data_IF_587182669005
#
_entry.id   IF_587182669005
#
_cell.length_a   1.000
_cell.length_b   1.000
_cell.length_c   1.000
_cell.angle_alpha   90.00
_cell.angle_beta   90.00
_cell.angle_gamma   90.00
#
_symmetry.space_group_name_H-M   'P 1'
#
loop_
_entity.id
_entity.type
_entity.pdbx_description
1 polymer ?
#
# COMPACT_ATOMS: atom_id res chain seq x y z
N UNK A 1 -16.13 11.09 19.73
CA UNK A 1 -16.40 10.54 20.36
C UNK A 1 -17.23 10.96 21.38
N UNK A 2 -18.66 10.19 21.41
CA UNK A 2 -19.56 10.93 22.12
C UNK A 2 -20.37 10.48 23.38
N UNK A 3 -19.65 9.50 24.09
CA UNK A 3 -19.50 8.37 24.82
C UNK A 3 -19.11 9.32 26.13
N UNK A 4 -20.29 8.83 27.08
CA UNK A 4 -19.39 9.12 28.64
C UNK A 4 -19.07 7.97 29.15
N UNK A 5 -18.06 7.87 29.17
CA UNK A 5 -16.95 7.15 30.23
C UNK A 5 -15.42 7.59 30.29
N UNK A 6 -14.82 6.89 31.79
CA UNK A 6 -13.90 7.47 31.91
C UNK A 6 -12.78 8.75 31.20
N UNK A 7 -12.66 7.58 30.46
CA UNK A 7 -11.21 8.68 29.27
C UNK A 7 -11.60 9.99 28.60
N UNK A 8 -13.23 10.40 28.15
CA UNK A 8 -13.60 11.06 27.61
C UNK A 8 -14.34 12.21 28.78
N UNK A 9 -14.52 11.75 30.10
CA UNK A 9 -14.76 12.31 31.19
C UNK A 9 -13.26 13.67 31.75
N UNK A 10 -12.41 12.74 32.05
CA UNK A 10 -11.16 12.79 32.51
C UNK A 10 -10.51 13.74 31.30
N UNK A 11 -10.70 13.79 29.78
CA UNK A 11 -10.67 14.80 28.79
C UNK A 11 -10.61 16.23 29.37
N UNK A 12 -12.45 16.32 28.95
CA UNK A 12 -13.14 17.22 29.44
C UNK A 12 -13.32 17.94 30.88
N UNK A 13 -12.51 17.67 31.84
CA UNK A 13 -11.65 18.11 32.97
C UNK A 13 -10.44 18.43 33.09
N UNK A 14 -9.52 17.74 32.09
CA UNK A 14 -8.55 18.08 32.03
C UNK A 14 -8.16 19.23 31.11
N UNK A 15 -8.87 19.70 30.32
CA UNK A 15 -9.12 21.01 29.66
C UNK A 15 -9.66 22.37 30.42
N UNK A 16 -10.08 21.84 31.77
CA UNK A 16 -10.68 23.07 32.80
C UNK A 16 -9.83 22.99 33.61
N UNK A 17 -8.15 22.72 33.79
CA UNK A 17 -7.98 22.17 34.95
C UNK A 17 -6.65 22.75 35.59
N UNK A 18 -6.08 23.72 36.40
CA UNK A 18 -4.53 24.38 36.55
C UNK A 18 -3.76 23.24 36.19
N UNK A 19 -2.45 23.84 35.91
CA UNK A 19 -1.26 22.90 35.73
C UNK A 19 -0.88 22.38 37.55
N UNK A 20 -0.31 21.05 37.35
CA UNK A 20 0.00 20.33 36.09
C UNK A 20 -1.63 19.89 36.38
N UNK A 21 -1.55 19.43 35.02
CA UNK A 21 -2.92 18.92 34.40
C UNK A 21 -2.34 17.85 33.17
N UNK A 22 -1.05 17.37 33.16
CA UNK A 22 -1.08 16.42 32.13
C UNK A 22 -2.22 14.93 32.63
N UNK A 23 -2.10 13.90 32.06
CA UNK A 23 -2.69 12.64 32.07
C UNK A 23 -2.50 12.13 33.42
N UNK A 24 -1.36 11.73 33.85
CA UNK A 24 -1.22 11.40 34.95
C UNK A 24 -1.85 11.99 36.26
N UNK A 25 -1.62 13.27 36.57
CA UNK A 25 -1.96 14.26 37.59
C UNK A 25 -3.07 14.09 37.29
N UNK A 26 -4.67 14.41 36.26
CA UNK A 26 -5.45 14.57 36.44
C UNK A 26 -5.82 12.85 37.00
N UNK A 27 -5.33 11.71 36.20
CA UNK A 27 -5.67 10.46 36.69
C UNK A 27 -5.44 10.65 38.39
N UNK A 28 -4.50 10.72 38.67
CA UNK A 28 -4.08 10.71 40.01
C UNK A 28 -5.26 11.29 41.33
N UNK A 29 -5.44 12.65 40.72
CA UNK A 29 -6.91 13.57 40.77
C UNK A 29 -8.36 12.83 41.19
N UNK A 30 -8.19 12.12 40.02
CA UNK A 30 -9.67 11.92 39.90
C UNK A 30 -10.05 10.28 40.94
N UNK A 31 -8.45 9.58 40.17
CA UNK A 31 -8.78 8.42 41.46
C UNK A 31 -8.13 8.28 42.64
N UNK A 32 -7.85 8.83 43.35
CA UNK A 32 -6.82 9.30 44.36
C UNK A 32 -8.10 9.17 45.98
N UNK A 33 -9.58 9.00 45.88
CA UNK A 33 -10.56 8.59 46.79
C UNK A 33 -10.70 7.20 46.50
N UNK A 34 -9.95 6.65 45.44
CA UNK A 34 -10.40 5.06 45.27
C UNK A 34 -8.59 4.81 45.68
N UNK A 35 -7.67 5.21 45.48
CA UNK A 35 -6.42 4.23 45.48
C UNK A 35 -5.77 5.40 46.82
N UNK A 36 -6.76 5.54 48.19
CA UNK A 36 -5.86 6.39 48.76
C UNK A 36 -4.62 7.49 48.70
N UNK A 37 -5.12 8.51 47.60
CA UNK A 37 -3.93 8.80 46.63
C UNK A 37 -2.44 8.41 46.11
N UNK A 38 -2.51 7.07 46.33
CA UNK A 38 -1.47 6.91 45.65
C UNK A 38 -1.63 6.65 44.14
N UNK A 39 -0.43 7.15 43.34
CA UNK A 39 0.03 7.27 42.29
C UNK A 39 -0.54 6.09 41.28
N UNK A 40 -1.48 6.76 40.53
CA UNK A 40 -1.80 5.52 39.31
C UNK A 40 -0.45 5.14 38.40
N UNK A 41 -0.79 3.48 37.86
CA UNK A 41 0.80 3.23 36.77
C UNK A 41 0.92 3.98 35.99
N UNK A 42 1.64 4.51 35.39
CA UNK A 42 1.64 5.28 33.98
C UNK A 42 0.86 4.65 32.94
N UNK A 43 1.35 3.63 32.82
CA UNK A 43 0.89 2.48 31.80
C UNK A 43 -0.51 2.13 31.53
N UNK A 44 -0.95 2.43 32.91
CA UNK A 44 -2.66 2.43 33.15
C UNK A 44 -3.25 3.56 32.48
N UNK A 45 -2.72 4.78 32.76
CA UNK A 45 -3.37 6.12 32.92
C UNK A 45 -3.18 6.27 31.08
N UNK A 46 -2.32 5.74 30.51
CA UNK A 46 -2.04 6.07 29.20
C UNK A 46 -3.17 5.57 28.86
N UNK A 47 -2.98 3.88 29.00
CA UNK A 47 -4.12 2.96 28.53
C UNK A 47 -5.83 3.69 28.56
N UNK A 48 -6.12 4.10 29.80
CA UNK A 48 -7.24 4.69 30.04
C UNK A 48 -7.73 5.98 29.08
N UNK A 49 -6.50 7.09 28.85
CA UNK A 49 -6.95 7.81 28.33
C UNK A 49 -7.04 7.63 26.82
N UNK A 50 -5.82 6.54 26.58
CA UNK A 50 -6.21 6.88 24.89
C UNK A 50 -7.21 5.32 24.78
N UNK A 51 -8.06 4.87 25.34
CA UNK A 51 -9.32 3.91 25.23
C UNK A 51 -9.12 2.74 25.05
N UNK A 52 -7.70 2.19 25.49
CA UNK A 52 -7.16 0.90 25.11
C UNK A 52 -7.28 0.69 26.24
N UNK A 53 -7.97 0.30 26.94
CA UNK A 53 -8.53 -0.70 28.10
C UNK A 53 -9.03 -0.10 29.40
N UNK A 54 -10.59 -1.05 30.05
CA UNK A 54 -11.53 -0.67 30.54
C UNK A 54 -10.60 -0.04 32.24
N UNK A 55 -11.65 0.44 32.91
CA UNK A 55 -11.58 0.93 34.10
C UNK A 55 -10.58 -0.41 34.82
N UNK A 56 -9.70 -0.38 35.80
CA UNK A 56 -9.05 -1.53 36.87
C UNK A 56 -10.43 -2.41 37.60
N UNK A 57 -10.53 -3.32 37.16
CA UNK A 57 -11.86 -4.26 38.65
C UNK A 57 -12.02 -3.86 39.36
N UNK A 58 -10.30 -3.21 40.38
CA UNK A 58 -10.03 -2.87 41.41
C UNK A 58 -11.29 -1.72 42.28
N UNK A 59 -10.81 -0.88 40.89
CA UNK A 59 -11.38 1.15 40.67
C UNK A 59 -12.78 0.32 40.80
N UNK A 60 -12.98 -0.05 39.72
CA UNK A 60 -14.85 0.01 39.98
C UNK A 60 -15.75 -0.28 40.94
N UNK A 61 -14.80 -1.72 41.76
CA UNK A 61 -15.03 -2.13 42.98
C UNK A 61 -15.12 -1.03 44.08
N UNK A 62 -13.82 -0.48 44.22
CA UNK A 62 -14.17 0.41 45.55
C UNK A 62 -15.10 1.77 45.07
N UNK A 63 -15.30 2.16 44.03
CA UNK A 63 -15.98 3.28 43.38
C UNK A 63 -17.71 3.00 44.09
N UNK A 64 -17.85 1.55 44.62
CA UNK A 64 -19.07 1.58 44.64
C UNK A 64 -19.03 0.62 46.43
N UNK A 65 -18.02 1.34 46.95
CA UNK A 65 -17.34 1.04 48.45
C UNK A 65 -18.63 2.26 49.00
N UNK A 66 -19.15 2.18 50.74
CA UNK A 66 -19.67 3.01 51.51
C UNK A 66 -18.94 3.95 51.33
N UNK A 67 -17.43 4.15 51.83
CA UNK A 67 -16.37 5.64 51.63
C UNK A 67 -16.49 6.10 50.49
N UNK A 68 -15.73 5.51 49.55
CA UNK A 68 -16.31 6.80 48.26
C UNK A 68 -18.01 7.03 48.06
N UNK A 69 -18.52 6.55 47.87
CA UNK A 69 -20.31 6.63 47.55
C UNK A 69 -20.47 7.49 48.47
N UNK A 70 -20.36 7.95 50.15
CA UNK A 70 -20.64 9.19 51.10
C UNK A 70 -19.45 9.96 50.98
N UNK A 71 -18.10 9.91 50.73
CA UNK A 71 -16.98 10.84 50.35
C UNK A 71 -17.23 11.18 49.18
N UNK A 72 -17.50 11.12 48.20
CA UNK A 72 -17.24 11.35 46.98
C UNK A 72 -17.72 12.54 46.55
N UNK A 73 -19.00 13.72 47.10
CA UNK A 73 -19.32 14.64 47.30
C UNK A 73 -17.86 15.83 47.43
N UNK A 74 -17.88 15.30 48.83
CA UNK A 74 -16.82 16.37 49.32
C UNK A 74 -15.54 16.32 49.01
N UNK A 75 -15.11 14.97 48.53
CA UNK A 75 -14.04 15.14 47.42
C UNK A 75 -13.61 15.65 46.52
N UNK A 76 -15.11 16.08 45.61
CA UNK A 76 -14.98 16.62 44.14
C UNK A 76 -14.51 17.86 44.74
N UNK A 77 -15.70 18.30 45.67
CA UNK A 77 -16.11 19.61 46.24
C UNK A 77 -14.31 20.53 46.56
N UNK A 78 -13.76 19.60 47.49
CA UNK A 78 -12.43 20.13 48.30
C UNK A 78 -11.35 20.02 46.79
N UNK A 79 -11.04 18.49 46.13
CA UNK A 79 -9.88 18.43 45.88
C UNK A 79 -10.03 18.72 44.11
N UNK A 80 -11.34 18.49 43.47
CA UNK A 80 -11.82 18.79 42.10
C UNK A 80 -11.93 20.18 41.60
N UNK A 81 -13.02 20.05 42.05
CA UNK A 81 -14.04 21.79 42.22
C UNK A 81 -12.75 22.90 42.52
N UNK A 82 -12.02 22.79 43.66
CA UNK A 82 -10.74 23.54 44.14
C UNK A 82 -9.63 24.04 43.20
N UNK A 83 -10.01 23.11 42.04
CA UNK A 83 -8.49 22.49 41.17
C UNK A 83 -8.73 22.92 39.87
N UNK A 84 -10.15 23.72 39.78
CA UNK A 84 -10.56 24.61 38.28
C UNK A 84 -9.53 25.70 37.98
N UNK A 85 -9.14 25.79 36.78
CA UNK A 85 -8.84 27.04 36.24
C UNK A 85 -9.79 28.26 35.68
N UNK A 86 -9.81 28.98 36.99
CA UNK A 86 -10.68 30.43 36.97
C UNK A 86 -11.09 31.10 35.86
N UNK A 87 -10.58 30.79 34.70
CA UNK A 87 -10.75 31.26 33.37
C UNK A 87 -11.49 30.78 32.52
N UNK A 88 -11.51 29.36 32.43
CA UNK A 88 -12.39 28.57 31.75
C UNK A 88 -13.00 27.54 32.60
N UNK A 89 -13.55 27.43 33.43
CA UNK A 89 -14.27 26.06 34.43
C UNK A 89 -15.35 26.76 33.53
N UNK A 90 -15.71 27.27 33.11
CA UNK A 90 -17.38 27.76 32.80
C UNK A 90 -17.42 27.17 31.61
N UNK A 91 -16.38 26.20 30.89
CA UNK A 91 -16.62 25.97 29.88
C UNK A 91 -17.25 24.19 30.38
N UNK A 92 -17.02 23.91 31.76
CA UNK A 92 -17.04 22.46 32.13
C UNK A 92 -18.30 21.91 31.72
N UNK A 93 -19.39 22.62 32.44
CA UNK A 93 -20.82 22.27 33.17
C UNK A 93 -21.02 22.12 31.34
N UNK A 94 -21.27 23.23 30.03
CA UNK A 94 -21.63 22.81 28.60
C UNK A 94 -21.13 21.85 28.08
N UNK A 95 -19.70 21.23 28.22
CA UNK A 95 -18.94 20.47 28.01
C UNK A 95 -19.35 18.80 27.97
N UNK A 96 -19.45 18.78 29.73
CA UNK A 96 -19.82 17.80 29.98
C UNK A 96 -21.51 17.26 29.61
N UNK A 97 -22.28 18.28 29.90
CA UNK A 97 -23.63 18.17 29.75
C UNK A 97 -24.05 18.02 27.95
N UNK A 98 -22.85 18.35 26.93
CA UNK A 98 -23.45 18.21 26.00
C UNK A 98 -23.09 16.45 25.62
N UNK A 99 -21.97 16.14 26.58
CA UNK A 99 -21.49 14.68 25.93
C UNK A 99 -22.46 13.55 26.85
N UNK A 100 -23.24 13.84 27.73
CA UNK A 100 -24.28 13.49 28.54
C UNK A 100 -25.30 12.94 27.55
N UNK A 101 -25.65 14.62 27.28
CA UNK A 101 -27.01 14.50 25.74
C UNK A 101 -26.72 13.67 24.20
N UNK A 102 -25.12 13.65 23.78
CA UNK A 102 -25.06 12.90 22.48
C UNK A 102 -24.82 11.29 22.77
N UNK A 103 -24.43 11.08 24.16
CA UNK A 103 -24.29 9.71 24.62
C UNK A 103 -25.67 8.60 24.48
N UNK A 104 -25.69 8.26 23.05
CA UNK A 104 -26.92 7.42 22.85
C UNK A 104 -27.56 6.00 23.56
N UNK A 105 -26.08 5.85 24.25
CA UNK A 105 -25.84 4.37 25.20
C UNK A 105 -26.55 4.76 26.70
N UNK A 106 -26.89 5.49 26.57
CA UNK A 106 -27.88 5.87 28.10
C UNK A 106 -29.04 6.48 28.14
N UNK A 107 -29.71 5.50 28.94
CA UNK A 107 -30.86 5.67 29.00
C UNK A 107 -31.43 7.08 29.27
N UNK A 108 -32.57 7.54 29.16
CA UNK A 108 -33.51 8.78 29.34
C UNK A 108 -33.66 9.09 30.60
N UNK A 109 -34.05 7.96 31.15
CA UNK A 109 -33.86 8.74 32.63
C UNK A 109 -32.82 8.37 33.51
N UNK A 110 -31.48 8.13 33.07
CA UNK A 110 -30.10 8.68 33.34
C UNK A 110 -29.67 9.46 33.00
N UNK A 111 -30.16 10.12 32.16
CA UNK A 111 -29.75 11.02 31.08
C UNK A 111 -30.70 12.08 32.29
N UNK A 112 -31.74 12.21 32.55
CA UNK A 112 -32.67 12.77 33.36
C UNK A 112 -31.75 13.21 34.56
N UNK A 113 -31.51 11.92 35.31
CA UNK A 113 -30.90 11.95 36.96
C UNK A 113 -29.48 12.79 36.68
N UNK A 114 -28.49 12.51 36.16
CA UNK A 114 -27.37 13.12 35.90
C UNK A 114 -27.50 14.70 35.51
N UNK A 115 -28.34 15.25 34.63
CA UNK A 115 -28.41 16.44 33.75
C UNK A 115 -29.18 17.37 34.97
N UNK A 116 -30.21 16.77 36.08
CA UNK A 116 -31.17 17.25 36.87
C UNK A 116 -29.92 18.24 38.26
N UNK A 117 -28.82 17.70 38.36
CA UNK A 117 -27.95 18.34 38.88
C UNK A 117 -26.75 19.08 37.96
N UNK A 118 -27.24 19.89 37.22
CA UNK A 118 -26.43 20.31 35.92
C UNK A 118 -25.86 21.75 35.92
N UNK A 119 -25.79 22.03 37.51
CA UNK A 119 -26.11 23.52 37.95
C UNK A 119 -25.00 24.13 38.73
N UNK A 120 -24.09 25.47 38.26
CA UNK A 120 -23.28 26.32 39.23
C UNK A 120 -23.09 25.84 40.69
N UNK A 121 -24.27 25.77 41.23
CA UNK A 121 -23.99 25.16 42.87
C UNK A 121 -24.34 24.07 43.10
N UNK A 122 -24.14 22.94 42.58
CA UNK A 122 -24.78 21.59 42.38
C UNK A 122 -23.12 20.93 41.12
N UNK A 123 -22.28 21.60 41.23
CA UNK A 123 -21.04 21.47 40.34
C UNK A 123 -20.28 20.19 40.65
N UNK A 124 -20.01 20.13 42.07
CA UNK A 124 -19.99 19.41 43.04
C UNK A 124 -20.36 17.68 42.82
N UNK A 125 -21.48 17.46 43.17
CA UNK A 125 -22.64 16.56 43.28
C UNK A 125 -22.42 15.81 41.74
N UNK A 126 -22.75 16.90 40.62
CA UNK A 126 -22.78 16.40 39.27
C UNK A 126 -21.56 15.94 38.94
N UNK A 127 -20.32 16.45 39.38
CA UNK A 127 -19.04 15.98 38.77
C UNK A 127 -18.57 14.74 39.38
N UNK A 128 -18.97 14.20 40.61
CA UNK A 128 -18.90 12.77 41.21
C UNK A 128 -20.57 11.86 40.65
N UNK A 129 -21.08 12.50 40.48
CA UNK A 129 -22.34 11.10 40.04
C UNK A 129 -22.03 11.10 38.69
N UNK A 130 -21.55 11.90 38.05
CA UNK A 130 -21.30 11.89 36.80
C UNK A 130 -20.06 10.85 36.24
N UNK A 131 -19.23 11.21 37.26
CA UNK A 131 -17.33 10.48 37.42
C UNK A 131 -17.90 8.91 37.70
N UNK A 132 -18.45 8.93 38.99
CA UNK A 132 -19.05 7.48 39.27
C UNK A 132 -19.53 6.50 38.20
N UNK A 133 -20.63 7.32 37.57
CA UNK A 133 -21.05 6.50 36.36
C UNK A 133 -20.39 6.21 35.23
N UNK A 134 -19.53 7.12 34.77
CA UNK A 134 -18.48 6.93 33.69
C UNK A 134 -17.36 5.82 34.13
N UNK A 135 -17.17 5.29 35.42
CA UNK A 135 -16.23 4.55 35.86
C UNK A 135 -16.68 3.24 35.66
N UNK A 136 -18.39 2.94 35.81
CA UNK A 136 -18.66 1.81 34.83
C UNK A 136 -19.37 1.70 33.64
N UNK A 137 -18.98 2.30 32.88
CA UNK A 137 -19.07 2.28 31.33
C UNK A 137 -17.49 1.81 30.73
N UNK A 138 -18.16 1.37 29.70
CA UNK A 138 -17.07 0.63 28.86
C UNK A 138 -15.97 1.86 28.37
N UNK A 139 -14.53 1.83 28.79
CA UNK A 139 -13.78 2.92 28.85
C UNK A 139 -12.78 2.34 27.12
N UNK A 140 -12.41 0.99 27.39
CA UNK A 140 -12.20 0.58 25.69
C UNK A 140 -12.77 0.86 24.70
N UNK A 141 -12.04 1.64 24.00
CA UNK A 141 -12.73 1.23 22.54
C UNK A 141 -13.26 -0.07 21.66
N UNK A 142 -14.24 -0.42 21.55
CA UNK A 142 -14.26 -1.86 20.73
C UNK A 142 -13.24 -1.85 19.79
N UNK A 143 -12.83 -2.55 19.53
CA UNK A 143 -11.17 -2.89 18.61
C UNK A 143 -12.39 -3.38 17.23
N UNK A 144 -13.12 -3.21 16.98
CA UNK A 144 -14.18 -2.96 15.74
C UNK A 144 -13.56 -1.97 14.64
N UNK A 145 -13.62 -0.96 14.94
CA UNK A 145 -13.68 0.77 14.25
C UNK A 145 -12.60 0.49 13.26
N UNK A 146 -10.81 0.54 13.88
CA UNK A 146 -9.72 0.32 13.44
C UNK A 146 -9.25 -1.21 12.22
N UNK A 147 -10.11 -2.31 12.49
CA UNK A 147 -9.64 -3.46 12.15
C UNK A 147 -11.37 -4.00 11.07
N UNK A 148 -11.97 -3.10 11.24
CA UNK A 148 -13.40 -3.14 10.09
C UNK A 148 -13.07 -2.43 8.86
N UNK A 149 -12.32 -0.63 9.40
CA UNK A 149 -12.04 0.15 7.99
C UNK A 149 -10.73 -0.71 7.30
N UNK A 150 -9.76 -1.09 8.11
CA UNK A 150 -8.68 -1.78 7.40
C UNK A 150 -9.16 -2.99 6.65
N UNK A 151 -10.18 -3.74 7.09
CA UNK A 151 -10.84 -5.26 6.04
C UNK A 151 -11.27 -4.27 5.40
N UNK A 152 -12.38 -3.94 5.41
CA UNK A 152 -13.04 -3.01 4.12
C UNK A 152 -12.30 -2.68 3.12
N UNK A 153 -11.03 -1.66 3.47
CA UNK A 153 -10.31 -1.28 2.52
C UNK A 153 -9.65 -2.33 1.74
N UNK A 154 -9.22 -3.41 2.65
CA UNK A 154 -8.55 -4.39 1.95
C UNK A 154 -9.38 -4.99 1.04
N UNK A 155 -10.85 -5.23 1.44
CA UNK A 155 -11.31 -6.11 0.60
C UNK A 155 -11.91 -5.46 -0.56
N UNK A 156 -12.05 -3.83 -0.54
CA UNK A 156 -12.24 -3.51 -1.78
C UNK A 156 -11.37 -3.51 -2.72
N UNK A 157 -10.01 -2.81 -2.61
CA UNK A 157 -8.92 -3.31 -3.07
C UNK A 157 -8.48 -4.55 -3.52
N UNK A 158 -8.61 -5.66 -2.82
CA UNK A 158 -8.97 -7.33 -3.44
C UNK A 158 -9.98 -7.62 -4.52
N UNK A 159 -11.06 -6.46 -4.57
CA UNK A 159 -12.31 -6.60 -5.72
C UNK A 159 -12.09 -5.76 -6.69
N UNK A 160 -11.04 -4.65 -6.59
CA UNK A 160 -10.54 -3.80 -7.73
C UNK A 160 -9.45 -4.48 -7.93
N UNK A 161 -8.76 -5.48 -8.27
CA UNK A 161 -7.43 -6.18 -8.59
C UNK A 161 -8.76 -6.84 -9.13
N UNK A 162 -9.58 -7.92 -8.69
CA UNK A 162 -10.28 -9.12 -9.33
C UNK A 162 -10.95 -8.31 -10.60
N UNK A 163 -11.27 -6.92 -10.40
CA UNK A 163 -12.04 -6.22 -11.69
C UNK A 163 -10.88 -5.91 -12.37
N UNK A 164 -9.81 -5.33 -12.24
CA UNK A 164 -8.57 -4.94 -13.12
C UNK A 164 -8.25 -6.47 -13.87
N UNK A 165 -8.49 -7.44 -13.11
CA UNK A 165 -8.01 -9.44 -14.01
C UNK A 165 -9.03 -9.21 -15.23
N UNK A 166 -10.40 -9.36 -15.06
CA UNK A 166 -11.66 -9.49 -15.64
C UNK A 166 -10.86 -8.90 -16.89
N UNK A 167 -10.78 -7.31 -16.86
CA UNK A 167 -11.08 -6.43 -17.79
C UNK A 167 -10.05 -6.63 -18.76
N UNK A 168 -8.26 -7.15 -17.68
CA UNK A 168 -7.20 -7.28 -18.79
C UNK A 168 -7.57 -8.70 -19.47
N UNK A 169 -8.66 -9.87 -18.79
CA UNK A 169 -8.84 -11.06 -19.39
C UNK A 169 -9.72 -11.09 -20.78
N UNK A 170 -10.37 -9.74 -21.05
CA UNK A 170 -10.66 -9.30 -22.39
C UNK A 170 -10.05 -9.19 -23.29
N UNK A 171 -8.51 -9.18 -23.56
CA UNK A 171 -7.70 -8.60 -24.68
C UNK A 171 -6.66 -10.08 -23.87
N UNK A 172 -7.42 -11.07 -24.89
CA UNK A 172 -6.70 -12.14 -25.68
C UNK A 172 -5.27 -12.20 -26.24
N UNK A 173 -4.63 -13.03 -25.91
CA UNK A 173 -3.12 -12.86 -26.70
C UNK A 173 -3.38 -12.91 -27.50
N UNK A 174 -2.56 -12.27 -29.29
CA UNK A 174 -3.08 -12.44 -30.57
C UNK A 174 -2.61 -13.70 -30.90
N UNK A 175 -3.11 -14.26 -32.33
CA UNK A 175 -3.14 -15.28 -32.60
C UNK A 175 -1.64 -15.12 -33.61
N UNK A 176 -0.83 -16.39 -33.10
CA UNK A 176 1.00 -16.68 -33.84
C UNK A 176 0.79 -16.28 -34.97
N UNK A 177 1.85 -15.55 -35.41
CA UNK A 177 1.86 -15.39 -37.01
C UNK A 177 2.61 -17.04 -37.42
N UNK A 178 2.19 -16.91 -38.46
CA UNK A 178 3.00 -18.65 -39.53
C UNK A 178 4.40 -17.51 -39.97
N UNK A 179 5.50 -18.46 -39.58
CA UNK A 179 6.76 -18.67 -39.99
C UNK A 179 6.87 -18.83 -41.00
N UNK A 180 7.35 -17.65 -42.22
CA UNK A 180 7.02 -18.14 -43.93
C UNK A 180 7.88 -19.23 -43.43
N UNK A 181 8.39 -19.98 -44.68
CA UNK A 181 9.27 -20.87 -44.96
C UNK A 181 10.77 -20.51 -45.52
N UNK A 182 9.94 -19.62 -46.65
CA UNK A 182 11.09 -18.45 -46.97
C UNK A 182 11.33 -16.90 -46.10
N UNK A 183 12.53 -16.35 -46.22
CA UNK A 183 12.75 -15.11 -45.64
C UNK A 183 11.96 -14.43 -46.34
N UNK A 184 11.22 -13.05 -45.35
CA UNK A 184 10.53 -12.44 -46.11
C UNK A 184 11.55 -10.80 -46.09
N UNK A 185 10.84 -9.87 -46.86
CA UNK A 185 11.61 -8.64 -46.72
C UNK A 185 11.50 -7.87 -45.51
N UNK A 186 10.68 -7.71 -44.92
CA UNK A 186 11.00 -6.91 -43.58
C UNK A 186 11.70 -7.94 -42.62
N UNK A 187 12.32 -9.24 -43.02
CA UNK A 187 13.40 -10.18 -42.17
C UNK A 187 14.67 -9.64 -42.65
N UNK A 188 15.13 -9.08 -43.79
CA UNK A 188 16.33 -9.23 -44.24
C UNK A 188 17.67 -8.73 -43.51
N UNK A 189 17.47 -7.55 -42.78
CA UNK A 189 18.22 -6.73 -42.13
C UNK A 189 18.62 -7.33 -41.26
N UNK A 190 18.08 -7.54 -39.71
CA UNK A 190 18.31 -8.34 -38.82
C UNK A 190 19.35 -10.03 -39.41
N UNK A 191 18.49 -10.52 -40.00
CA UNK A 191 18.89 -12.17 -41.01
C UNK A 191 20.32 -11.75 -41.80
N UNK A 192 20.67 -10.53 -42.01
CA UNK A 192 22.07 -10.47 -42.34
C UNK A 192 22.87 -10.34 -41.55
N UNK A 193 22.80 -9.39 -39.92
CA UNK A 193 23.21 -9.57 -39.19
C UNK A 193 23.40 -10.41 -38.50
N UNK A 194 22.59 -11.65 -38.51
CA UNK A 194 22.40 -12.76 -37.93
C UNK A 194 23.75 -13.63 -38.57
N UNK A 195 23.72 -13.87 -39.89
CA UNK A 195 24.60 -14.76 -40.67
C UNK A 195 26.02 -14.09 -40.10
N UNK A 196 25.99 -12.63 -40.63
CA UNK A 196 27.72 -12.22 -40.28
C UNK A 196 27.98 -12.49 -38.79
N UNK A 197 27.17 -12.42 -38.59
CA UNK A 197 27.87 -12.91 -36.67
C UNK A 197 27.99 -14.31 -36.56
N UNK A 198 27.86 -14.83 -37.45
CA UNK A 198 27.98 -16.61 -37.61
C UNK A 198 28.85 -16.47 -38.30
N UNK A 199 29.09 -15.62 -39.52
CA UNK A 199 30.38 -15.82 -40.35
C UNK A 199 31.71 -15.37 -39.43
N UNK A 200 31.48 -14.68 -38.48
CA UNK A 200 32.58 -13.84 -37.66
C UNK A 200 32.83 -14.94 -36.74
N UNK A 201 31.93 -15.86 -36.28
CA UNK A 201 32.31 -16.47 -35.30
C UNK A 201 33.40 -18.12 -36.07
N UNK A 202 32.83 -18.10 -36.99
CA UNK A 202 33.89 -19.15 -38.04
C UNK A 202 35.13 -18.73 -38.58
N UNK A 203 35.13 -17.13 -38.54
CA UNK A 203 36.57 -16.25 -39.18
C UNK A 203 36.60 -16.62 -40.43
N UNK A 204 35.17 -16.55 -41.41
CA UNK A 204 35.06 -16.53 -42.48
C UNK A 204 34.17 -15.04 -42.89
N UNK A 205 34.54 -14.81 -44.22
CA UNK A 205 34.13 -13.36 -44.85
C UNK A 205 32.50 -13.48 -45.15
N UNK A 206 32.10 -14.53 -44.93
CA UNK A 206 30.44 -14.17 -45.50
C UNK A 206 29.67 -15.76 -45.58
N UNK A 207 28.74 -15.63 -44.58
CA UNK A 207 28.18 -17.50 -44.98
C UNK A 207 26.52 -17.03 -45.40
N UNK A 208 26.28 -17.60 -46.90
CA UNK A 208 24.70 -17.19 -46.98
C UNK A 208 23.97 -18.38 -46.28
N UNK A 209 22.62 -17.91 -46.87
CA UNK A 209 21.60 -19.04 -45.63
C UNK A 209 21.75 -20.06 -46.25
N UNK A 210 21.90 -20.99 -47.50
CA UNK A 210 21.42 -22.34 -47.87
C UNK A 210 23.04 -22.56 -46.92
N UNK A 211 23.61 -22.22 -46.91
CA UNK A 211 25.14 -23.22 -46.26
C UNK A 211 24.89 -23.52 -44.76
N UNK A 212 23.87 -22.67 -43.99
CA UNK A 212 23.29 -23.36 -42.84
C UNK A 212 23.25 -24.85 -42.44
N UNK A 213 22.56 -25.52 -43.80
CA UNK A 213 22.26 -26.85 -43.40
C UNK A 213 23.63 -27.83 -42.94
N UNK A 214 25.27 -27.07 -43.21
CA UNK A 214 26.28 -27.61 -43.24
C UNK A 214 26.56 -27.21 -41.63
N UNK A 215 26.32 -26.29 -40.86
CA UNK A 215 26.05 -25.48 -39.78
C UNK A 215 24.97 -26.14 -39.11
N UNK A 216 25.01 -27.48 -38.39
CA UNK A 216 23.62 -27.30 -37.72
C UNK A 216 23.58 -26.36 -36.47
N UNK A 217 24.39 -25.85 -35.89
CA UNK A 217 24.44 -25.25 -34.71
C UNK A 217 24.12 -23.86 -34.72
N UNK A 218 24.13 -23.00 -36.05
CA UNK A 218 23.52 -22.04 -36.92
C UNK A 218 22.35 -22.41 -37.40
N UNK A 219 21.69 -23.36 -37.64
CA UNK A 219 21.07 -23.83 -38.59
C UNK A 219 19.77 -23.64 -37.12
N UNK A 220 20.11 -24.57 -36.20
CA UNK A 220 19.35 -24.05 -34.96
C UNK A 220 19.48 -23.10 -33.96
N UNK A 221 19.87 -21.82 -34.16
CA UNK A 221 19.83 -20.43 -33.25
C UNK A 221 19.44 -19.63 -34.84
N UNK A 222 19.23 -19.88 -35.90
CA UNK A 222 18.72 -19.16 -36.78
C UNK A 222 17.19 -19.48 -36.62
N UNK A 223 16.52 -20.78 -36.68
CA UNK A 223 15.03 -21.51 -37.00
C UNK A 223 14.35 -20.94 -35.62
N UNK A 224 15.57 -20.75 -34.41
CA UNK A 224 15.03 -20.13 -33.21
C UNK A 224 14.62 -18.78 -33.23
N UNK A 225 15.67 -18.20 -33.99
CA UNK A 225 15.81 -16.46 -33.84
C UNK A 225 14.54 -15.82 -34.69
N UNK A 226 14.05 -16.94 -35.96
CA UNK A 226 12.90 -16.47 -36.35
C UNK A 226 12.18 -16.63 -35.55
N UNK A 227 11.81 -17.50 -35.00
CA UNK A 227 10.64 -17.66 -33.96
C UNK A 227 10.26 -16.53 -33.15
N UNK A 228 11.62 -16.41 -32.45
CA UNK A 228 11.51 -15.03 -31.63
C UNK A 228 11.28 -13.57 -31.92
N UNK A 229 11.41 -13.44 -33.52
CA UNK A 229 10.90 -12.36 -34.53
C UNK A 229 9.69 -12.15 -34.15
N UNK A 230 9.21 -13.40 -34.79
CA UNK A 230 7.50 -13.24 -35.48
C UNK A 230 6.47 -13.40 -33.85
N UNK A 231 7.20 -14.00 -32.94
CA UNK A 231 6.69 -14.25 -31.56
C UNK A 231 6.36 -12.47 -31.04
N UNK A 232 7.27 -11.51 -31.53
CA UNK A 232 7.75 -10.05 -31.46
C UNK A 232 6.61 -9.79 -32.60
N UNK A 233 6.50 -10.13 -33.60
CA UNK A 233 5.97 -9.18 -34.45
C UNK A 233 4.75 -9.59 -34.14
N UNK A 234 4.25 -10.69 -34.08
CA UNK A 234 2.41 -11.11 -33.39
C UNK A 234 2.27 -9.97 -32.57
N UNK A 235 2.89 -10.04 -31.34
CA UNK A 235 2.41 -8.79 -30.43
C UNK A 235 2.15 -6.96 -31.11
N UNK A 236 3.54 -6.73 -31.85
CA UNK A 236 3.32 -5.78 -32.64
C UNK A 236 2.00 -5.59 -33.06
N UNK A 237 1.54 -6.61 -33.87
CA UNK A 237 0.42 -6.41 -34.85
C UNK A 237 -0.81 -6.11 -33.66
N UNK A 238 -0.72 -7.38 -32.94
CA UNK A 238 -1.78 -7.42 -31.92
C UNK A 238 -1.86 -6.12 -30.88
N UNK A 239 -0.95 -5.25 -30.45
CA UNK A 239 -1.14 -4.21 -29.97
C UNK A 239 -1.56 -2.78 -30.77
N UNK A 240 -1.07 -2.96 -31.94
CA UNK A 240 -2.06 -1.93 -32.97
C UNK A 240 -3.58 -2.26 -32.70
N UNK A 241 -4.09 -3.60 -33.40
CA UNK A 241 -5.49 -3.61 -33.55
C UNK A 241 -6.06 -3.59 -31.88
N UNK A 242 -5.42 -3.78 -30.59
CA UNK A 242 -6.20 -3.46 -28.97
C UNK A 242 -5.97 -2.31 -28.84
N UNK A 243 -4.77 -1.53 -28.96
CA UNK A 243 -4.34 -0.04 -28.37
C UNK A 243 -5.10 1.06 -29.33
N UNK A 244 -4.64 0.69 -30.51
CA UNK A 244 -5.07 1.64 -32.13
C UNK A 244 -3.70 2.39 -31.71
N UNK A 245 -3.42 3.53 -32.63
CA UNK A 245 -2.39 4.94 -32.57
C UNK A 245 -2.75 5.12 -31.85
N UNK A 246 -2.55 5.09 -30.49
CA UNK A 246 -2.30 6.10 -29.12
C UNK A 246 -0.98 6.45 -29.06
N UNK A 247 -0.78 7.54 -28.55
CA UNK A 247 0.50 8.39 -27.95
C UNK A 247 0.25 7.95 -26.07
N UNK A 248 1.75 7.40 -26.04
CA UNK A 248 2.91 6.52 -26.72
C UNK A 248 2.40 5.16 -27.21
N UNK A 249 2.86 5.02 -28.56
CA UNK A 249 2.83 3.22 -29.17
C UNK A 249 3.22 2.23 -27.90
N UNK A 250 2.80 1.42 -27.60
CA UNK A 250 2.94 0.59 -26.51
C UNK A 250 3.85 -0.36 -26.71
N UNK A 251 4.09 -0.89 -28.00
CA UNK A 251 5.14 -1.34 -28.84
C UNK A 251 6.75 -0.69 -28.67
N UNK A 252 6.62 0.34 -29.61
CA UNK A 252 7.43 1.21 -28.99
C UNK A 252 8.07 1.77 -27.84
N UNK A 253 7.11 1.69 -26.50
CA UNK A 253 8.14 1.53 -25.22
C UNK A 253 8.49 0.27 -24.96
N UNK A 254 7.94 -1.03 -25.29
CA UNK A 254 8.23 -1.95 -25.47
C UNK A 254 10.05 -2.15 -26.24
N UNK A 255 10.28 -1.40 -26.78
CA UNK A 255 11.39 -1.33 -27.53
C UNK A 255 12.51 -0.60 -26.86
N UNK A 256 12.03 0.31 -26.07
CA UNK A 256 12.65 1.44 -25.70
C UNK A 256 13.10 1.19 -24.50
N UNK A 257 12.85 -0.09 -23.95
CA UNK A 257 13.10 -0.54 -22.41
C UNK A 257 14.16 -1.38 -22.75
N UNK A 258 13.79 -2.41 -23.42
CA UNK A 258 14.62 -3.34 -24.65
C UNK A 258 16.19 -3.05 -24.62
N UNK A 259 15.62 -2.05 -25.61
CA UNK A 259 17.20 -1.01 -25.83
C UNK A 259 18.10 -0.76 -24.81
N UNK A 260 17.22 -0.11 -23.71
CA UNK A 260 18.01 0.58 -22.58
C UNK A 260 18.50 -0.90 -21.76
N UNK A 261 17.69 -1.71 -21.77
CA UNK A 261 18.03 -3.10 -20.73
C UNK A 261 19.51 -3.83 -21.41
N UNK A 262 19.81 -3.68 -22.96
CA UNK A 262 19.93 -4.39 -23.52
C UNK A 262 21.58 -3.79 -23.81
N UNK A 263 21.37 -2.74 -24.10
CA UNK A 263 22.33 -1.59 -24.89
C UNK A 263 24.11 -1.81 -24.28
N UNK A 264 23.78 -1.67 -22.75
CA UNK A 264 25.21 -1.76 -22.47
C UNK A 264 25.54 -2.87 -22.86
N UNK A 265 25.25 -3.89 -22.61
CA UNK A 265 25.35 -5.48 -22.86
C UNK A 265 26.07 -5.95 -24.13
N UNK A 266 25.70 -5.44 -25.41
CA UNK A 266 25.79 -5.27 -26.60
C UNK A 266 27.07 -4.20 -27.00
N UNK A 267 27.58 -3.07 -25.99
CA UNK A 267 28.39 -2.47 -26.02
C UNK A 267 29.62 -2.96 -25.78
N UNK A 268 29.52 -4.53 -24.79
CA UNK A 268 30.89 -4.82 -24.25
C UNK A 268 31.75 -5.77 -25.70
N UNK A 269 32.79 -5.64 -25.16
CA UNK A 269 33.97 -6.46 -25.94
C UNK A 269 33.23 -8.23 -25.92
N UNK A 270 33.76 -8.61 -26.88
CA UNK A 270 33.13 -10.06 -27.33
C UNK A 270 34.17 -10.79 -28.33
N UNK A 271 34.40 -12.19 -28.39
CA UNK A 271 35.73 -12.75 -29.05
C UNK A 271 35.48 -12.64 -30.52
N UNK A 272 33.78 -12.88 -30.57
CA UNK A 272 32.95 -12.71 -32.02
C UNK A 272 31.70 -12.25 -31.94
N UNK A 273 30.85 -11.51 -33.26
CA UNK A 273 29.34 -11.21 -32.97
C UNK A 273 28.47 -12.40 -32.48
N UNK A 274 28.58 -13.80 -32.35
CA UNK A 274 27.89 -14.39 -32.03
C UNK A 274 28.13 -14.70 -30.59
N UNK A 275 28.87 -14.50 -29.88
CA UNK A 275 29.21 -14.71 -28.85
C UNK A 275 28.18 -13.04 -28.27
N UNK A 276 28.41 -12.24 -28.86
CA UNK A 276 27.50 -10.72 -28.76
C UNK A 276 25.88 -11.12 -28.50
N UNK A 277 25.53 -10.99 -29.62
CA UNK A 277 24.19 -11.88 -30.15
C UNK A 277 23.96 -12.69 -28.92
N UNK A 278 24.50 -13.72 -28.57
CA UNK A 278 23.66 -15.11 -27.47
C UNK A 278 23.91 -14.12 -25.99
N UNK A 279 24.79 -13.42 -25.69
CA UNK A 279 25.01 -12.28 -24.21
C UNK A 279 23.65 -11.30 -24.56
N UNK A 280 23.65 -10.84 -24.99
CA UNK A 280 22.36 -9.74 -25.68
C UNK A 280 21.22 -10.28 -25.81
N UNK A 281 20.50 -11.88 -26.44
CA UNK A 281 19.78 -12.41 -26.09
C UNK A 281 19.30 -13.01 -24.55
N UNK A 282 20.53 -13.30 -24.26
CA UNK A 282 20.44 -13.83 -22.49
C UNK A 282 19.43 -12.88 -21.42
N UNK A 283 19.92 -11.51 -21.72
CA UNK A 283 20.13 -10.65 -21.23
C UNK A 283 18.47 -10.52 -21.49
N UNK A 284 18.15 -10.12 -22.71
CA UNK A 284 16.97 -9.59 -23.12
C UNK A 284 15.48 -10.46 -22.71
N UNK A 285 15.97 -11.92 -22.61
CA UNK A 285 15.08 -12.82 -21.29
C UNK A 285 14.63 -12.59 -20.05
N UNK A 286 15.80 -11.83 -19.39
CA UNK A 286 15.43 -11.53 -18.25
C UNK A 286 15.29 -9.86 -17.71
N UNK A 287 15.38 -9.02 -18.84
CA UNK A 287 15.06 -7.58 -18.15
C UNK A 287 13.46 -7.34 -18.01
N UNK A 288 13.43 -6.60 -17.36
CA UNK A 288 11.65 -5.80 -16.46
C UNK A 288 11.51 -5.04 -17.99
N UNK A 289 9.94 -4.99 -18.07
CA UNK A 289 9.72 -3.94 -19.07
C UNK A 289 8.75 -3.40 -18.52
N UNK A 290 8.42 -2.81 -17.09
CA UNK A 290 7.86 -2.25 -16.12
C UNK A 290 7.00 -1.21 -16.84
N UNK A 291 7.21 -0.10 -17.77
CA UNK A 291 6.65 0.90 -18.61
C UNK A 291 5.59 0.69 -19.33
N UNK A 292 6.18 -0.34 -20.05
CA UNK A 292 5.59 -0.97 -20.99
C UNK A 292 4.04 -1.74 -20.77
N UNK A 293 2.83 -1.16 -20.96
CA UNK A 293 1.20 -1.75 -21.11
C UNK A 293 1.18 -3.14 -21.26
N UNK A 294 2.07 -3.39 -22.01
CA UNK A 294 2.23 -4.95 -22.86
C UNK A 294 2.37 -6.09 -22.01
N UNK A 295 3.20 -5.30 -21.09
CA UNK A 295 3.69 -6.06 -20.06
C UNK A 295 2.75 -7.41 -19.10
N UNK A 296 1.47 -6.08 -18.73
CA UNK A 296 0.39 -6.12 -17.60
C UNK A 296 -0.39 -7.06 -18.25
N UNK A 297 -0.55 -7.57 -19.86
CA UNK A 297 -1.56 -8.45 -20.21
C UNK A 297 -1.21 -9.85 -20.45
N UNK A 298 -2.26 -10.45 -20.02
CA UNK A 298 -1.70 -12.11 -19.64
C UNK A 298 -1.23 -12.41 -20.98
N UNK A 299 0.07 -13.17 -20.61
CA UNK A 299 0.73 -14.34 -22.10
C UNK A 299 1.25 -13.15 -23.00
N UNK A 300 1.22 -11.49 -23.23
CA UNK A 300 1.57 -11.15 -23.81
C UNK A 300 2.68 -11.06 -24.46
N UNK A 301 3.63 -10.80 -22.68
CA UNK A 301 5.15 -10.31 -23.38
C UNK A 301 5.89 -11.91 -22.55
N UNK A 302 6.61 -12.53 -23.35
CA UNK A 302 7.63 -13.32 -22.58
C UNK A 302 9.00 -13.38 -23.10
N UNK A 303 10.07 -14.32 -22.95
CA UNK A 303 11.50 -14.25 -22.84
C UNK A 303 11.35 -14.13 -24.94
N UNK A 304 10.51 -14.96 -25.08
CA UNK A 304 10.43 -14.93 -26.97
C UNK A 304 10.58 -12.86 -27.94
N UNK A 305 9.26 -13.10 -27.18
CA UNK A 305 9.56 -11.92 -27.92
C UNK A 305 10.13 -10.74 -27.61
N UNK A 306 10.78 -10.51 -25.94
CA UNK A 306 11.52 -10.00 -25.41
C UNK A 306 13.07 -9.88 -26.71
N UNK A 307 13.06 -11.05 -27.17
CA UNK A 307 14.41 -11.04 -27.92
C UNK A 307 14.18 -11.07 -29.10
N UNK A 308 12.80 -11.12 -29.71
CA UNK A 308 12.22 -10.69 -30.91
C UNK A 308 12.60 -9.27 -31.00
N UNK A 309 12.15 -8.62 -30.08
CA UNK A 309 12.29 -7.23 -30.24
C UNK A 309 13.69 -6.74 -30.75
N UNK A 310 14.62 -7.27 -29.90
CA UNK A 310 16.38 -7.14 -30.38
C UNK A 310 15.69 -6.88 -32.12
N UNK A 311 15.90 -8.15 -32.75
CA UNK A 311 16.00 -7.79 -33.92
C UNK A 311 15.44 -6.95 -34.90
N UNK A 312 13.87 -6.62 -34.32
CA UNK A 312 13.33 -5.36 -34.91
C UNK A 312 14.01 -4.25 -34.64
N UNK A 313 15.01 -4.03 -33.24
CA UNK A 313 15.82 -2.85 -33.09
C UNK A 313 16.89 -3.00 -33.82
N UNK A 314 17.48 -4.16 -34.74
CA UNK A 314 18.30 -4.31 -35.55
C UNK A 314 17.93 -3.78 -36.70
N UNK A 315 16.83 -4.00 -37.15
CA UNK A 315 16.14 -3.35 -38.60
C UNK A 315 15.94 -2.17 -38.00
N UNK A 316 15.39 -1.45 -37.18
CA UNK A 316 14.89 -0.15 -36.89
C UNK A 316 16.93 0.33 -37.02
N UNK A 317 18.09 -0.16 -37.44
CA UNK A 317 19.00 -0.14 -37.04
C UNK A 317 19.38 0.98 -36.15
N UNK A 318 18.93 0.58 -34.77
CA UNK A 318 18.85 1.32 -33.50
C UNK A 318 19.93 0.35 -32.56
N UNK A 319 20.06 -1.00 -32.80
CA UNK A 319 21.24 -1.89 -32.41
C UNK A 319 22.22 -2.11 -34.10
N UNK A 320 23.29 -1.47 -33.84
CA UNK A 320 23.73 -1.25 -35.49
C UNK A 320 24.65 -2.92 -36.19
N UNK A 321 24.06 -3.82 -35.62
CA UNK A 321 24.45 -5.19 -35.77
C UNK A 321 25.38 -6.18 -34.86
N UNK A 322 25.45 -7.11 -34.97
CA UNK A 322 26.63 -8.18 -33.74
C UNK A 322 27.65 -8.25 -34.25
N UNK A 323 28.12 -7.94 -35.17
CA UNK A 323 29.76 -7.99 -35.64
C UNK A 323 30.43 -6.39 -34.81
N UNK A 324 31.52 -5.96 -34.88
CA UNK A 324 32.04 -4.59 -34.31
C UNK A 324 32.60 -4.34 -35.80
N UNK A 325 32.05 -3.08 -36.31
CA UNK A 325 32.49 -2.72 -37.72
C UNK A 325 33.83 -1.93 -36.62
N UNK A 326 34.91 -2.10 -37.17
CA UNK A 326 36.23 -0.86 -37.48
C UNK A 326 35.52 0.46 -37.86
N UNK A 327 34.14 1.52 -37.71
CA UNK A 327 34.28 2.07 -38.25
C UNK A 327 34.42 3.81 -37.07
#
# INVERSE_FOLDING_TARGET
>A
MSRLCFGTYAKILQSVMQEPNDNQAIADLLLGLMTDNEQVIPKVVSRLFNFKQEVPKAIVAEASSPRVVQGAYKYFNEKIVAFLNPHNKDELLPHMTKLIKDDSTITADKKKALLGKATPETLAEFLADTFLYALHRPNKLPTGDADKKISSELIAALNDIEKLQEILSRFPRPAALEIPEEVESDELTYVTELLAAYADAEGIAYLPKESLTQYPKYKADFERRRKDYYAAETIRRGSRDVFGEKDPDQFDVLKDETYDGVIDVHSQDFPHGFARLNKVMAQAATIRVDKCLLSRLPDWIGASEKKGVCHILVNDKRIRGWVANDE
#
